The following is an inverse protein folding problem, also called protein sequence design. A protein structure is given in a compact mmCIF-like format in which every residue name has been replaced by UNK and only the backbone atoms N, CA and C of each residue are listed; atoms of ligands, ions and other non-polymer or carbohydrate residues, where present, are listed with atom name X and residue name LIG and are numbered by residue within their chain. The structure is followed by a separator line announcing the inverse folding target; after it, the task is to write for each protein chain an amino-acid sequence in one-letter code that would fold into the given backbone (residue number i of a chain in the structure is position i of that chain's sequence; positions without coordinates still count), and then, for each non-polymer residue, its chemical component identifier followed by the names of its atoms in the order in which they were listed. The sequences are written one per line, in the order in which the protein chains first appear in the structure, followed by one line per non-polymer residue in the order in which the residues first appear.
data_IF_657502855781
#
_entry.id   IF_657502855781
#
_cell.length_a   1.000
_cell.length_b   1.000
_cell.length_c   1.000
_cell.angle_alpha   90.00
_cell.angle_beta   90.00
_cell.angle_gamma   90.00
#
_symmetry.space_group_name_H-M   'P 1'
#
loop_
_entity.id
_entity.type
_entity.pdbx_description
1 polymer ?
#
# COMPACT_ATOMS: atom_id res chain seq x y z
N UNK A 1 0.69 0.32 -17.24
CA UNK A 1 0.90 1.11 -16.62
C UNK A 1 0.78 2.64 -16.93
N UNK A 2 0.05 3.17 -16.58
CA UNK A 2 -0.62 4.22 -16.78
C UNK A 2 -0.16 5.62 -16.39
N UNK A 3 0.32 6.83 -17.03
CA UNK A 3 0.87 7.47 -15.91
C UNK A 3 -0.32 8.21 -14.55
N UNK A 4 -1.31 7.83 -14.52
CA UNK A 4 -1.96 7.95 -13.40
C UNK A 4 -1.63 7.52 -12.40
N UNK A 5 -1.59 5.81 -12.78
CA UNK A 5 -1.66 4.74 -12.04
C UNK A 5 -0.29 5.05 -11.30
N UNK A 6 1.16 5.47 -12.01
CA UNK A 6 2.08 5.45 -11.24
C UNK A 6 1.73 6.97 -10.40
N UNK A 7 1.45 7.55 -10.50
CA UNK A 7 0.76 8.80 -9.58
C UNK A 7 0.23 7.99 -8.52
N UNK A 8 -0.60 7.46 -8.64
CA UNK A 8 -1.03 6.98 -7.49
C UNK A 8 -0.14 6.20 -6.67
N UNK A 9 0.69 5.28 -6.85
CA UNK A 9 1.53 4.31 -6.61
C UNK A 9 2.58 5.09 -5.84
N UNK A 10 3.12 6.07 -6.09
CA UNK A 10 3.97 7.21 -5.34
C UNK A 10 3.23 7.88 -4.59
N UNK A 11 2.07 8.28 -4.48
CA UNK A 11 1.15 9.05 -3.27
C UNK A 11 0.39 7.62 -2.00
N UNK A 12 0.40 6.77 -2.94
CA UNK A 12 0.10 5.46 -1.88
C UNK A 12 1.68 5.32 -0.90
N UNK A 13 2.34 5.16 -1.63
CA UNK A 13 3.70 5.25 -1.24
C UNK A 13 4.19 5.62 -0.15
N UNK A 14 4.21 7.11 -0.64
CA UNK A 14 4.18 8.03 0.44
C UNK A 14 3.34 8.41 1.80
N UNK A 15 2.38 7.82 1.50
CA UNK A 15 1.13 7.82 2.76
C UNK A 15 2.14 6.90 3.54
N UNK A 16 1.92 5.79 2.99
CA UNK A 16 2.59 4.43 3.92
C UNK A 16 3.90 4.74 4.30
N UNK A 17 5.03 5.40 4.23
CA UNK A 17 6.19 5.61 4.46
C UNK A 17 5.67 6.45 5.62
N UNK A 18 4.96 7.88 5.77
CA UNK A 18 4.97 8.92 6.98
C UNK A 18 4.16 8.01 7.77
N UNK A 19 3.37 6.98 7.80
CA UNK A 19 3.01 6.58 8.54
C UNK A 19 3.33 5.13 9.52
N UNK A 20 4.37 5.07 8.88
CA UNK A 20 5.30 3.61 9.27
C UNK A 20 6.23 4.27 9.82
N UNK A 21 6.54 5.98 9.36
CA UNK A 21 8.02 6.52 10.07
C UNK A 21 7.32 7.23 11.41
N UNK A 22 6.04 6.87 12.24
CA UNK A 22 5.73 7.22 13.33
C UNK A 22 5.84 6.16 14.22
N UNK A 23 6.04 4.63 13.68
CA UNK A 23 6.40 3.58 14.34
C UNK A 23 7.64 2.74 14.98
N UNK A 24 7.68 2.82 15.78
CA UNK A 24 8.95 2.53 16.44
C UNK A 24 9.30 0.65 16.39
N UNK A 25 8.38 -0.33 16.33
CA UNK A 25 7.42 -1.51 16.67
C UNK A 25 8.52 -2.73 15.54
N UNK A 26 9.33 -2.24 14.08
CA UNK A 26 9.66 -2.61 13.51
C UNK A 26 8.95 -3.46 12.21
N UNK A 27 8.03 -2.94 11.84
CA UNK A 27 7.47 -2.75 10.55
C UNK A 27 7.58 -1.77 9.91
N UNK A 28 8.96 -1.60 9.60
CA UNK A 28 9.61 -0.76 9.38
C UNK A 28 9.17 -0.51 7.32
N UNK A 29 8.76 0.37 6.77
CA UNK A 29 8.53 0.96 5.28
C UNK A 29 9.59 0.21 4.56
N UNK A 30 10.61 -0.65 4.95
CA UNK A 30 11.73 -1.57 4.03
C UNK A 30 11.09 -2.62 3.61
N UNK A 31 10.46 -3.26 4.95
CA UNK A 31 9.48 -4.70 4.62
C UNK A 31 8.14 -4.53 3.80
N UNK A 32 7.42 -3.94 4.01
CA UNK A 32 6.71 -2.90 2.26
C UNK A 32 7.25 -2.90 1.04
N UNK A 33 8.27 -2.08 1.05
CA UNK A 33 8.89 -1.90 -0.17
C UNK A 33 9.54 -3.00 -0.91
N UNK A 34 9.93 -4.25 0.06
CA UNK A 34 10.59 -5.35 -0.37
C UNK A 34 9.06 -6.13 -1.06
N UNK A 35 8.35 -6.41 -0.25
CA UNK A 35 6.86 -7.20 -0.67
C UNK A 35 6.10 -6.25 -1.93
N UNK A 36 6.19 -5.06 -2.18
CA UNK A 36 5.47 -4.37 -3.18
C UNK A 36 6.48 -4.71 -4.79
N UNK A 37 7.93 -4.80 -4.48
CA UNK A 37 8.83 -5.08 -5.71
C UNK A 37 8.67 -6.42 -5.64
N UNK A 38 8.49 -7.30 -5.21
CA UNK A 38 8.18 -8.67 -5.37
C UNK A 38 7.02 -9.03 -6.19
N UNK A 39 5.90 -8.31 -5.28
CA UNK A 39 4.74 -8.14 -6.13
C UNK A 39 4.74 -7.59 -7.86
N UNK A 40 5.57 -6.89 -7.73
CA UNK A 40 5.75 -6.40 -9.05
C UNK A 40 6.19 -7.33 -10.03
N UNK A 41 7.08 -8.08 -9.68
CA UNK A 41 8.15 -9.12 -10.64
C UNK A 41 7.08 -9.76 -10.65
N UNK A 42 6.49 -10.95 -9.52
CA UNK A 42 5.35 -11.78 -10.47
C UNK A 42 4.08 -11.76 -10.80
N UNK A 43 3.84 -10.36 -10.36
CA UNK A 43 2.94 -10.12 -11.25
C UNK A 43 2.58 -9.67 -12.72
N UNK A 44 4.22 -9.26 -13.47
CA UNK A 44 4.83 -9.06 -14.84
C UNK A 44 4.80 -10.72 -15.34
N UNK A 45 5.59 -11.80 -14.56
CA UNK A 45 5.54 -13.01 -14.71
C UNK A 45 4.37 -13.69 -15.27
N UNK A 46 3.27 -13.56 -14.09
CA UNK A 46 2.34 -14.19 -13.97
C UNK A 46 0.96 -13.40 -14.86
N UNK A 47 1.87 -12.25 -15.80
CA UNK A 47 -0.07 -11.65 -16.89
C UNK A 47 -0.74 -10.98 -16.25
N UNK A 48 -0.37 -10.71 -14.62
CA UNK A 48 -1.34 -9.50 -13.85
C UNK A 48 -1.37 -8.52 -13.87
N UNK A 49 -2.10 -7.79 -13.25
CA UNK A 49 -2.73 -6.48 -13.27
C UNK A 49 -1.27 -5.78 -12.14
N UNK A 50 -0.37 -5.56 -12.71
CA UNK A 50 0.80 -4.83 -12.21
C UNK A 50 0.53 -3.58 -11.33
N UNK A 51 -0.03 -2.83 -11.31
CA UNK A 51 -0.64 -1.74 -10.90
C UNK A 51 -1.64 -1.98 -9.41
N UNK A 52 -3.00 -3.35 -9.79
CA UNK A 52 -3.31 -3.95 -8.30
C UNK A 52 -3.09 -4.25 -7.65
N UNK A 53 -1.67 -5.68 -7.67
CA UNK A 53 -0.78 -6.00 -7.34
C UNK A 53 0.18 -5.28 -6.32
N UNK A 54 0.81 -4.24 -6.84
CA UNK A 54 1.86 -3.43 -6.76
C UNK A 54 0.86 -2.00 -5.28
N UNK A 55 -0.36 -1.05 -5.47
CA UNK A 55 -1.13 -1.19 -4.84
C UNK A 55 -1.74 -1.78 -3.29
N UNK A 56 -2.39 -2.72 -3.94
CA UNK A 56 -2.30 -4.06 -2.88
C UNK A 56 -1.17 -4.37 -1.89
N UNK A 57 -0.38 -4.51 -2.43
CA UNK A 57 1.00 -4.84 -1.68
C UNK A 57 1.97 -3.05 -0.67
N UNK A 58 1.20 -2.47 -1.41
CA UNK A 58 1.95 -1.00 -0.34
C UNK A 58 0.84 -0.85 0.47
N UNK A 59 -0.48 -1.46 0.15
CA UNK A 59 -1.83 -1.34 1.55
C UNK A 59 -1.96 -2.31 2.95
N UNK A 60 -1.42 -3.41 2.27
CA UNK A 60 -1.70 -4.93 2.90
C UNK A 60 -1.15 -4.42 4.50
N UNK A 61 -0.13 -4.29 4.75
CA UNK A 61 0.65 -3.93 5.92
C UNK A 61 -0.77 -2.93 7.19
N UNK A 62 -0.77 -1.67 5.84
CA UNK A 62 -1.78 -0.52 6.82
C UNK A 62 -2.90 -1.06 8.05
N UNK A 63 -3.32 -2.26 7.30
CA UNK A 63 -4.35 -2.94 8.12
C UNK A 63 -4.48 -4.05 9.33
N UNK A 64 -2.81 -3.93 9.29
CA UNK A 64 -2.62 -4.89 10.12
C UNK A 64 -2.90 -5.21 12.33
N UNK A 65 -3.42 -5.93 12.47
CA UNK A 65 -4.12 -6.13 13.92
C UNK A 65 -3.27 -5.65 14.72
N UNK A 66 -1.79 -5.84 14.17
CA UNK A 66 -0.68 -5.23 15.60
C UNK A 66 -0.62 -3.62 15.19
N UNK A 67 -1.04 -3.24 14.40
CA UNK A 67 -0.94 -1.19 14.46
C UNK A 67 -2.04 -0.66 15.04
N UNK A 68 -3.37 -1.46 14.50
CA UNK A 68 -4.41 -0.72 14.87
C UNK A 68 -5.54 -2.05 16.07
N UNK A 69 -5.37 -1.25 17.53
CA UNK A 69 -6.37 -1.45 18.46
C UNK A 69 -7.88 -2.33 18.25
N UNK A 70 -8.37 -1.39 16.96
CA UNK A 70 -9.37 -1.86 15.98
C UNK A 70 -9.09 -1.98 14.31
N UNK A 71 -9.16 -2.60 14.07
CA UNK A 71 -8.88 -3.44 12.54
C UNK A 71 -9.98 -2.74 11.57
N UNK A 72 -11.62 -2.38 12.32
CA UNK A 72 -12.71 -1.92 11.39
C UNK A 72 -11.98 -0.44 11.08
N UNK A 73 -11.48 -0.22 11.74
CA UNK A 73 -10.94 1.81 11.88
C UNK A 73 -10.07 1.52 10.47
N UNK A 74 -8.87 0.86 10.50
CA UNK A 74 -7.85 0.48 9.70
C UNK A 74 -8.88 0.32 8.59
N UNK A 75 -9.45 -0.37 8.48
CA UNK A 75 -10.06 -0.30 6.81
C UNK A 75 -10.67 0.81 6.29
N UNK A 76 -11.72 1.38 7.45
CA UNK A 76 -12.68 2.40 7.27
C UNK A 76 -11.34 3.79 6.60
N UNK A 77 -9.67 3.79 7.32
CA UNK A 77 -8.66 4.94 7.09
C UNK A 77 -8.83 4.42 5.64
N UNK A 78 -8.33 2.94 5.18
CA UNK A 78 -8.04 2.54 3.48
C UNK A 78 -8.92 3.25 2.91
N UNK A 79 -10.53 2.59 2.98
CA UNK A 79 -11.47 2.77 2.45
C UNK A 79 -11.81 4.07 2.10
N UNK A 80 -11.39 5.48 3.34
CA UNK A 80 -11.67 7.00 3.45
C UNK A 80 -10.47 7.63 2.28
N UNK A 81 -8.86 7.07 2.47
CA UNK A 81 -7.75 7.44 1.75
C UNK A 81 -8.41 6.74 -0.06
N UNK A 82 -8.26 5.60 -0.25
CA UNK A 82 -9.11 5.38 -1.73
C UNK A 82 -10.11 6.41 -2.67
N UNK A 83 -11.55 6.47 -1.57
CA UNK A 83 -12.39 7.66 -2.10
C UNK A 83 -12.06 9.20 -1.87
N UNK A 84 -10.65 9.44 -1.10
CA UNK A 84 -10.04 10.80 -1.57
C UNK A 84 -9.42 10.77 -3.00
N UNK A 85 -8.70 9.97 -3.48
CA UNK A 85 -8.41 9.24 -4.91
C UNK A 85 -9.56 8.70 -5.84
N UNK A 86 -10.55 8.60 -5.24
CA UNK A 86 -11.75 8.04 -6.92
C UNK A 86 -12.05 8.96 -7.65
N UNK A 87 -10.80 9.76 -8.35
CA UNK A 87 -10.55 10.77 -9.09
C UNK A 87 -10.04 9.77 -10.20
N UNK A 88 -9.84 8.61 -10.43
CA UNK A 88 -8.83 7.57 -11.47
C UNK A 88 -9.65 7.56 -12.69
#
# INVERSE_FOLDING_TARGET
MTEKEAQLLAQAEAWVKEKLAADASGHDFWHVIRVCRLAKIIAQEEEGDVFICQLAALLHDMADDKLNADPKKARQDILAWLAGHDDY
#
